data_IF_829540027257
#
_entry.id   IF_829540027257
#
_cell.length_a   1.000
_cell.length_b   1.000
_cell.length_c   1.000
_cell.angle_alpha   90.00
_cell.angle_beta   90.00
_cell.angle_gamma   90.00
#
_symmetry.space_group_name_H-M   'P 1'
#
loop_
_entity.id
_entity.type
_entity.pdbx_description
1 polymer ?
#
# COMPACT_ATOMS: atom_id res chain seq x y z
N UNK A 1 -2.55 55.56 39.71
CA UNK A 1 -1.45 54.80 38.88
C UNK A 1 -2.30 53.88 38.11
N UNK A 2 -2.58 54.41 37.02
CA UNK A 2 -3.35 53.01 36.52
C UNK A 2 -2.69 52.27 35.53
N UNK A 3 -3.32 50.43 36.14
CA UNK A 3 -2.57 49.10 35.66
C UNK A 3 -3.25 48.97 34.63
N UNK A 4 -2.60 49.05 33.46
CA UNK A 4 -2.73 48.64 32.55
C UNK A 4 -2.78 46.71 32.01
N UNK A 5 -4.05 46.19 32.06
CA UNK A 5 -3.75 44.86 31.84
C UNK A 5 -4.37 44.68 30.19
N UNK A 6 -2.79 44.03 30.01
CA UNK A 6 -2.61 43.55 28.62
C UNK A 6 -3.73 42.51 28.22
N UNK A 7 -4.48 42.63 27.24
CA UNK A 7 -5.24 41.31 26.68
C UNK A 7 -4.54 40.12 26.20
N UNK A 8 -4.70 39.07 26.11
CA UNK A 8 -3.93 37.66 25.50
C UNK A 8 -3.91 37.79 24.04
N UNK A 9 -3.28 38.04 23.10
CA UNK A 9 -3.36 37.85 21.57
C UNK A 9 -3.80 36.32 21.98
N UNK A 10 -4.83 35.79 21.33
CA UNK A 10 -5.00 34.41 20.87
C UNK A 10 -4.16 33.92 19.93
N UNK A 11 -4.11 33.06 19.75
CA UNK A 11 -2.69 32.11 18.86
C UNK A 11 -3.37 32.11 17.70
N UNK A 12 -3.27 32.95 16.09
CA UNK A 12 -3.57 32.39 14.88
C UNK A 12 -3.47 31.35 14.62
N UNK A 13 -4.71 30.10 14.04
CA UNK A 13 -4.82 29.00 13.62
C UNK A 13 -4.15 29.89 12.40
N UNK A 14 -2.91 29.59 12.08
CA UNK A 14 -2.58 29.06 10.94
C UNK A 14 -2.87 28.06 10.00
N UNK A 15 -4.13 27.88 9.30
CA UNK A 15 -4.97 27.07 8.56
C UNK A 15 -3.08 26.39 7.34
N UNK A 16 -3.44 25.92 7.28
CA UNK A 16 -2.99 24.98 6.46
C UNK A 16 -3.01 25.74 5.21
N UNK A 17 -2.44 25.80 3.76
CA UNK A 17 -2.93 26.30 2.75
C UNK A 17 -3.65 25.20 2.27
N UNK A 18 -4.75 25.68 1.67
CA UNK A 18 -5.79 24.72 0.78
C UNK A 18 -4.98 24.26 -0.48
N UNK A 19 -4.55 23.41 -0.67
CA UNK A 19 -4.02 22.79 -1.85
C UNK A 19 -5.32 22.79 -3.25
N UNK A 20 -4.03 23.39 -4.40
CA UNK A 20 -4.98 24.28 -5.57
C UNK A 20 -5.46 22.83 -6.20
N UNK A 21 -6.82 23.43 -7.26
CA UNK A 21 -7.19 22.69 -7.83
C UNK A 21 -5.99 21.76 -8.76
N UNK A 22 -5.39 22.74 -9.43
CA UNK A 22 -4.10 22.46 -9.90
C UNK A 22 -3.46 21.14 -9.61
N UNK A 23 -2.87 21.60 -7.98
CA UNK A 23 -2.15 20.44 -7.53
C UNK A 23 -2.88 18.83 -6.98
N UNK A 24 -3.95 19.15 -6.87
CA UNK A 24 -4.87 18.68 -6.31
C UNK A 24 -5.06 17.28 -8.01
N UNK A 25 -4.99 17.86 -8.83
CA UNK A 25 -4.93 16.86 -10.34
C UNK A 25 -3.75 16.40 -10.62
N UNK A 26 -2.92 16.99 -10.27
CA UNK A 26 -1.10 16.67 -10.30
C UNK A 26 -1.00 15.28 -9.54
N UNK A 27 -1.35 15.50 -8.25
CA UNK A 27 -1.60 14.83 -6.93
C UNK A 27 -2.65 13.33 -7.11
N UNK A 28 -3.94 13.75 -8.50
CA UNK A 28 -4.64 12.53 -8.37
C UNK A 28 -3.64 11.62 -9.53
N UNK A 29 -3.07 12.78 -10.63
CA UNK A 29 -2.70 11.81 -11.82
C UNK A 29 -1.18 11.10 -11.29
N UNK A 30 -0.71 11.40 -10.52
CA UNK A 30 0.52 11.19 -9.65
C UNK A 30 0.36 9.71 -8.80
N UNK A 31 -0.46 9.18 -8.61
CA UNK A 31 -1.60 8.23 -7.26
C UNK A 31 -1.66 7.05 -8.28
N UNK A 32 -2.73 8.23 -9.38
CA UNK A 32 -3.07 6.73 -10.60
C UNK A 32 -1.83 6.02 -11.64
N UNK A 33 -0.80 6.90 -11.64
CA UNK A 33 0.63 6.41 -12.15
C UNK A 33 0.94 5.32 -11.17
N UNK A 34 1.28 5.97 -10.12
CA UNK A 34 1.63 4.78 -9.11
C UNK A 34 0.93 3.43 -9.26
N UNK A 35 -0.19 3.47 -8.91
CA UNK A 35 -1.04 2.29 -9.24
C UNK A 35 -1.10 0.93 -10.82
N UNK A 36 -0.81 2.15 -11.44
CA UNK A 36 -0.37 1.90 -13.06
C UNK A 36 0.66 0.97 -12.78
N UNK A 37 2.02 1.83 -12.17
CA UNK A 37 2.96 1.14 -12.00
C UNK A 37 2.90 -0.31 -11.31
N UNK A 38 2.26 -0.44 -10.00
CA UNK A 38 2.37 -1.58 -9.33
C UNK A 38 1.60 -2.76 -9.96
N UNK A 39 1.04 -2.13 -11.10
CA UNK A 39 -0.10 -3.03 -11.57
C UNK A 39 0.51 -3.59 -12.55
N UNK A 40 1.63 -3.55 -12.82
CA UNK A 40 2.91 -4.39 -13.63
C UNK A 40 3.56 -5.61 -12.90
N UNK A 41 3.94 -5.26 -11.56
CA UNK A 41 4.97 -6.22 -10.90
C UNK A 41 4.54 -7.51 -11.50
N UNK A 42 2.96 -7.88 -11.25
CA UNK A 42 2.81 -9.78 -11.75
C UNK A 42 3.05 -9.68 -12.90
N UNK A 43 3.14 -9.00 -14.02
CA UNK A 43 3.75 -9.02 -15.22
C UNK A 43 4.89 -9.30 -15.68
N UNK A 44 5.66 -8.35 -15.21
CA UNK A 44 7.16 -8.26 -15.20
C UNK A 44 7.47 -9.57 -14.33
N UNK A 45 7.29 -9.88 -13.42
CA UNK A 45 7.98 -11.29 -12.47
C UNK A 45 7.49 -12.34 -13.66
N UNK A 46 6.36 -12.79 -14.41
CA UNK A 46 5.90 -13.44 -15.09
C UNK A 46 7.05 -13.50 -16.29
N UNK A 47 7.89 -12.71 -17.04
CA UNK A 47 8.46 -12.56 -17.56
C UNK A 47 10.03 -13.25 -17.14
N UNK A 48 10.43 -13.38 -16.18
CA UNK A 48 11.62 -13.71 -15.07
C UNK A 48 11.61 -15.06 -15.54
N UNK A 49 12.77 -15.60 -16.18
CA UNK A 49 12.83 -17.13 -15.70
C UNK A 49 13.73 -17.28 -15.18
N UNK A 50 14.59 -16.89 -14.39
CA UNK A 50 14.98 -17.50 -13.12
C UNK A 50 14.76 -18.50 -12.11
N UNK A 51 14.91 -19.51 -11.92
CA UNK A 51 14.30 -20.76 -11.13
C UNK A 51 14.61 -20.25 -9.45
N UNK A 52 15.26 -20.11 -9.02
CA UNK A 52 15.75 -19.24 -8.01
C UNK A 52 14.90 -18.03 -7.51
N UNK A 53 13.56 -17.90 -6.91
CA UNK A 53 12.79 -16.98 -6.53
C UNK A 53 13.70 -15.77 -5.27
N UNK A 54 15.04 -16.20 -4.92
CA UNK A 54 15.35 -15.76 -3.81
C UNK A 54 16.43 -14.84 -4.46
N UNK A 55 17.03 -15.09 -5.88
CA UNK A 55 17.61 -14.20 -6.75
C UNK A 55 16.91 -13.28 -7.07
N UNK A 56 15.71 -14.06 -7.36
CA UNK A 56 14.73 -12.33 -7.76
C UNK A 56 14.36 -11.66 -6.87
N UNK A 57 13.80 -11.64 -5.54
CA UNK A 57 14.06 -10.93 -4.55
C UNK A 57 15.43 -9.85 -4.00
N UNK A 58 16.26 -10.54 -4.50
CA UNK A 58 17.76 -10.19 -4.09
C UNK A 58 17.73 -8.74 -5.06
N UNK A 59 18.13 -9.65 -6.19
CA UNK A 59 18.15 -8.45 -7.21
C UNK A 59 17.35 -7.22 -7.93
N UNK A 60 16.00 -7.43 -7.85
CA UNK A 60 14.96 -6.86 -7.50
C UNK A 60 14.92 -5.28 -6.46
N UNK A 61 15.63 -5.70 -4.96
CA UNK A 61 15.25 -5.22 -4.01
C UNK A 61 17.04 -4.19 -4.00
N UNK A 62 18.12 -5.09 -4.47
CA UNK A 62 19.01 -3.90 -4.63
C UNK A 62 18.33 -3.02 -5.49
N UNK A 63 18.14 -3.19 -7.18
CA UNK A 63 17.71 -2.00 -7.55
C UNK A 63 16.93 -0.83 -6.87
N UNK A 64 15.86 -1.42 -6.17
CA UNK A 64 14.66 -0.64 -5.56
C UNK A 64 15.27 0.15 -4.73
N UNK A 65 16.75 -0.17 -3.69
CA UNK A 65 16.99 0.47 -2.71
C UNK A 65 18.31 1.47 -3.35
N UNK A 66 19.01 0.84 -4.38
CA UNK A 66 19.91 2.36 -5.20
C UNK A 66 19.06 2.93 -6.02
N UNK A 67 17.44 3.28 -6.67
CA UNK A 67 17.10 3.78 -6.86
C UNK A 67 16.03 5.14 -5.71
N UNK A 68 15.98 4.58 -4.94
CA UNK A 68 15.16 5.26 -3.43
C UNK A 68 16.19 5.76 -2.46
N UNK A 69 17.44 5.25 -2.27
CA UNK A 69 18.86 6.02 -1.79
C UNK A 69 18.49 7.48 -2.80
N UNK A 70 18.87 7.00 -4.23
CA UNK A 70 19.12 8.24 -5.09
C UNK A 70 18.01 9.10 -4.99
N UNK A 71 17.09 8.82 -5.45
CA UNK A 71 15.59 9.99 -5.41
C UNK A 71 15.79 10.10 -3.84
N UNK A 72 15.86 9.87 -2.83
CA UNK A 72 15.92 10.37 -1.36
C UNK A 72 16.99 11.45 -1.58
N UNK A 73 18.16 11.37 -2.35
CA UNK A 73 19.27 12.20 -2.25
C UNK A 73 19.44 13.24 -3.10
N UNK A 74 18.67 12.91 -4.21
CA UNK A 74 18.13 14.25 -5.01
C UNK A 74 17.10 14.99 -4.43
N UNK A 75 16.33 14.59 -4.03
CA UNK A 75 15.03 15.50 -3.20
C UNK A 75 15.42 16.28 -1.83
N UNK A 76 15.90 15.36 -0.64
CA UNK A 76 16.17 16.00 0.34
C UNK A 76 17.70 16.02 0.68
N UNK A 77 18.31 15.57 -0.55
CA UNK A 77 20.12 15.84 0.01
C UNK A 77 20.32 15.02 0.97
N UNK A 78 21.71 14.95 1.68
CA UNK A 78 22.66 14.19 2.16
C UNK A 78 21.75 13.68 3.77
N UNK A 79 22.16 15.25 4.15
CA UNK A 79 21.36 15.36 5.50
C UNK A 79 19.68 15.30 5.73
N UNK A 80 19.04 15.48 4.77
CA UNK A 80 17.92 15.42 4.75
C UNK A 80 17.42 13.38 4.87
N UNK A 81 18.29 12.65 3.95
CA UNK A 81 17.82 11.78 3.93
C UNK A 81 18.51 11.31 4.99
N UNK A 82 19.25 11.29 5.68
CA UNK A 82 19.81 10.75 7.20
C UNK A 82 18.94 11.20 8.33
N UNK A 83 18.48 12.54 8.58
CA UNK A 83 17.49 12.41 9.15
C UNK A 83 16.13 11.93 9.09
N UNK A 84 15.48 11.60 7.88
CA UNK A 84 14.54 10.40 7.35
C UNK A 84 14.84 9.08 7.91
N UNK A 85 15.80 8.55 8.00
CA UNK A 85 15.96 7.69 8.67
C UNK A 85 16.33 7.30 10.15
N UNK A 86 16.70 8.40 10.77
CA UNK A 86 16.97 8.61 12.20
C UNK A 86 15.23 9.37 13.06
N UNK A 87 14.81 9.77 12.12
CA UNK A 87 12.84 9.64 12.56
C UNK A 87 11.86 8.76 12.39
N UNK A 88 12.32 7.84 11.95
CA UNK A 88 12.26 6.69 11.62
C UNK A 88 11.51 6.13 12.91
N UNK A 89 12.51 5.90 13.74
CA UNK A 89 12.09 5.02 15.35
C UNK A 89 11.71 3.40 15.04
N UNK A 90 11.37 3.01 15.95
CA UNK A 90 10.77 1.99 16.34
C UNK A 90 9.77 1.37 15.65
N UNK A 91 8.66 2.45 15.14
CA UNK A 91 7.24 2.39 14.66
C UNK A 91 7.80 2.03 13.11
N UNK A 92 8.64 2.94 12.75
CA UNK A 92 9.12 2.58 10.94
C UNK A 92 10.24 1.22 10.53
N UNK A 93 10.94 0.88 11.44
CA UNK A 93 11.55 -0.75 11.65
C UNK A 93 10.33 -1.50 11.75
N UNK A 94 9.16 -1.87 12.39
CA UNK A 94 8.28 -2.52 12.33
C UNK A 94 7.63 -2.52 11.10
N UNK A 95 7.43 -1.77 10.58
CA UNK A 95 7.06 -0.88 9.03
C UNK A 95 7.87 -1.60 7.96
N UNK A 96 8.95 -1.15 7.93
CA UNK A 96 9.89 -2.10 7.19
C UNK A 96 9.77 -3.52 7.43
N UNK A 97 9.82 -4.33 8.08
CA UNK A 97 9.99 -5.42 8.29
C UNK A 97 8.38 -6.08 7.86
N UNK A 98 7.46 -5.51 8.33
CA UNK A 98 6.15 -5.82 7.49
C UNK A 98 6.04 -6.10 5.86
N UNK A 99 6.68 -4.14 5.30
CA UNK A 99 7.26 -4.52 3.89
C UNK A 99 8.08 -5.31 3.35
N UNK A 100 9.12 -6.26 4.22
CA UNK A 100 10.12 -6.98 3.74
C UNK A 100 9.46 -8.27 3.69
N UNK A 101 8.82 -8.56 4.51
CA UNK A 101 7.83 -10.06 4.81
C UNK A 101 7.19 -9.91 3.55
N UNK A 102 6.34 -9.11 3.29
CA UNK A 102 5.37 -8.86 2.74
C UNK A 102 5.55 -8.95 1.06
N UNK A 103 6.85 -7.64 1.12
CA UNK A 103 7.48 -7.99 -0.55
C UNK A 103 8.00 -9.32 -1.11
N UNK A 104 9.09 -9.87 0.06
CA UNK A 104 9.30 -11.48 0.02
C UNK A 104 8.26 -12.49 -0.36
N UNK A 105 7.41 -12.44 0.46
CA UNK A 105 6.11 -13.32 0.24
C UNK A 105 5.17 -13.26 -0.99
N UNK A 106 5.30 -12.26 -1.63
CA UNK A 106 4.93 -11.57 -3.11
C UNK A 106 5.30 -12.70 -3.58
N UNK A 107 6.88 -12.21 -4.27
CA UNK A 107 8.15 -13.13 -5.23
C UNK A 107 7.54 -14.89 -4.85
N UNK A 108 7.32 -14.75 -4.02
CA UNK A 108 7.28 -16.54 -3.61
C UNK A 108 6.28 -17.25 -4.13
N UNK A 109 5.08 -16.43 -3.33
CA UNK A 109 4.07 -16.37 -3.65
C UNK A 109 3.34 -16.72 -5.36
N UNK A 110 4.21 -15.84 -6.18
CA UNK A 110 3.98 -16.00 -7.67
C UNK A 110 4.80 -17.11 -8.46
N UNK A 111 5.47 -17.75 -7.75
CA UNK A 111 5.53 -19.60 -8.02
C UNK A 111 4.42 -20.06 -7.89
N UNK A 112 3.52 -20.02 -6.92
CA UNK A 112 2.61 -21.38 -6.77
C UNK A 112 1.16 -20.76 -6.70
N UNK A 113 0.80 -19.49 -7.00
CA UNK A 113 -0.78 -19.34 -7.22
C UNK A 113 -0.66 -18.42 -8.48
N UNK A 114 -1.79 -17.79 -8.89
CA UNK A 114 -2.11 -16.35 -9.53
C UNK A 114 -1.65 -15.22 -9.22
N UNK A 115 -1.44 -14.18 -10.07
CA UNK A 115 -1.35 -12.65 -9.78
C UNK A 115 -2.53 -12.15 -9.41
N UNK A 116 -3.96 -12.75 -10.07
CA UNK A 116 -4.96 -12.47 -9.47
C UNK A 116 -5.60 -12.78 -8.37
N UNK A 117 -5.00 -13.78 -7.74
CA UNK A 117 -5.60 -13.82 -6.20
C UNK A 117 -4.59 -13.97 -5.18
N UNK A 118 -3.76 -13.12 -6.12
CA UNK A 118 -2.61 -12.54 -5.28
C UNK A 118 -3.30 -10.98 -4.44
N UNK A 119 -3.64 -10.44 -5.79
CA UNK A 119 -3.61 -8.74 -6.07
C UNK A 119 -5.21 -8.69 -5.66
N UNK A 120 -6.30 -9.53 -5.76
CA UNK A 120 -7.64 -10.00 -5.51
C UNK A 120 -7.97 -9.66 -3.72
N UNK A 121 -7.36 -10.98 -3.71
CA UNK A 121 -6.51 -10.92 -1.28
C UNK A 121 -5.94 -9.70 -1.48
N UNK A 122 -5.17 -8.99 -1.62
CA UNK A 122 -4.60 -7.62 -0.73
C UNK A 122 -5.54 -6.89 -1.43
N UNK A 123 -6.74 -6.35 -2.21
CA UNK A 123 -7.54 -5.28 -2.23
C UNK A 123 -8.69 -5.11 -0.74
N UNK A 124 -8.43 -6.57 -0.49
CA UNK A 124 -9.12 -6.16 1.31
C UNK A 124 -8.27 -5.90 1.83
N UNK A 125 -6.83 -5.50 1.83
CA UNK A 125 -6.37 -5.12 3.26
C UNK A 125 -6.89 -3.85 3.55
N UNK A 126 -7.36 -2.30 3.25
CA UNK A 126 -7.66 -1.32 3.77
C UNK A 126 -9.10 -1.93 5.48
N UNK A 127 -10.00 -2.56 4.55
CA UNK A 127 -10.50 -3.66 5.50
C UNK A 127 -10.57 -3.94 6.70
N UNK A 128 -9.31 -5.29 6.18
CA UNK A 128 -8.77 -6.03 7.27
C UNK A 128 -7.59 -5.14 8.13
N UNK A 129 -6.80 -4.05 7.75
CA UNK A 129 -6.27 -2.87 9.08
C UNK A 129 -7.32 -2.74 9.86
N UNK A 130 -8.39 -1.91 9.28
CA UNK A 130 -9.76 -1.55 9.78
C UNK A 130 -9.82 -2.52 10.76
N UNK A 131 -10.14 -3.87 10.80
CA UNK A 131 -10.68 -4.89 12.15
C UNK A 131 -9.31 -4.87 12.21
N UNK A 132 -8.10 -5.00 12.09
CA UNK A 132 -7.05 -5.27 13.07
C UNK A 132 -6.70 -3.93 13.72
N UNK A 133 -6.67 -2.47 13.58
CA UNK A 133 -7.41 -1.55 14.91
C UNK A 133 -8.39 -1.90 15.53
N UNK A 134 -9.66 -2.45 15.20
CA UNK A 134 -10.33 -2.82 16.15
C UNK A 134 -10.26 -3.53 17.25
N UNK A 135 -9.67 -4.71 16.31
CA UNK A 135 -8.98 -5.54 17.54
C UNK A 135 -7.96 -5.30 18.61
N UNK A 136 -6.69 -5.01 18.23
CA UNK A 136 -5.90 -4.02 18.99
C UNK A 136 -6.42 -2.58 19.70
N UNK A 137 -7.02 -1.66 19.82
CA UNK A 137 -7.35 -0.50 19.98
C UNK A 137 -8.48 -0.36 20.10
N UNK A 138 -9.45 -1.09 20.55
CA UNK A 138 -10.99 -0.86 20.27
C UNK A 138 -11.82 0.07 20.17
N UNK A 139 -11.41 0.70 18.42
CA UNK A 139 -12.21 1.75 18.09
C UNK A 139 -13.26 1.57 17.34
N UNK A 140 -13.98 2.55 17.57
CA UNK A 140 -15.62 2.30 17.33
C UNK A 140 -15.73 2.22 15.45
N UNK A 141 -15.90 1.20 15.36
CA UNK A 141 -16.09 0.47 13.54
C UNK A 141 -17.30 0.47 13.81
N UNK A 142 -17.82 1.29 12.41
CA UNK A 142 -19.73 1.75 11.90
C UNK A 142 -19.77 0.32 11.60
N UNK A 143 -21.21 0.17 11.69
CA UNK A 143 -22.24 -0.68 10.64
C UNK A 143 -21.75 -1.10 9.31
N UNK A 144 -21.61 0.10 8.64
CA UNK A 144 -21.07 -0.26 6.95
C UNK A 144 -19.72 -0.74 6.79
N UNK A 145 -19.10 -0.58 7.60
CA UNK A 145 -17.64 -1.07 8.02
C UNK A 145 -17.84 -2.34 8.42
N UNK A 146 -18.35 -2.68 8.93
CA UNK A 146 -18.71 -4.75 9.36
C UNK A 146 -19.32 -5.42 8.56
N UNK A 147 -20.42 -4.61 7.78
CA UNK A 147 -20.24 -5.39 6.56
C UNK A 147 -19.59 -5.23 5.23
N UNK A 148 -19.16 -4.75 5.21
CA UNK A 148 -17.65 -4.98 4.12
C UNK A 148 -16.52 -5.36 4.53
N UNK A 149 -16.36 -5.32 5.82
CA UNK A 149 -15.23 -6.31 6.32
C UNK A 149 -15.91 -8.07 6.32
N UNK A 150 -17.23 -8.23 6.33
CA UNK A 150 -17.64 -9.53 6.72
C UNK A 150 -17.60 -10.11 4.74
N UNK A 151 -17.96 -8.98 4.21
CA UNK A 151 -17.96 -9.55 2.78
C UNK A 151 -16.50 -9.82 2.05
N UNK A 152 -15.68 -8.87 2.62
CA UNK A 152 -13.94 -8.87 2.53
C UNK A 152 -13.71 -10.86 2.70
N UNK A 153 -14.13 -10.90 3.93
CA UNK A 153 -13.86 -12.29 4.54
C UNK A 153 -14.37 -13.39 3.90
N UNK A 154 -15.72 -13.20 3.45
CA UNK A 154 -16.32 -13.93 2.53
C UNK A 154 -15.91 -14.49 1.32
N UNK A 155 -15.55 -13.40 0.47
CA UNK A 155 -14.59 -13.26 -0.74
C UNK A 155 -13.48 -14.02 -0.87
N UNK A 156 -12.79 -13.74 0.30
CA UNK A 156 -11.59 -14.08 0.48
C UNK A 156 -11.40 -15.90 0.69
N UNK A 157 -12.50 -16.15 1.60
CA UNK A 157 -12.74 -17.87 1.88
C UNK A 157 -13.00 -18.04 0.80
N UNK A 158 -14.21 -17.73 -0.27
CA UNK A 158 -14.52 -18.32 -1.92
C UNK A 158 -12.71 -18.40 -2.43
N UNK A 159 -12.20 -17.48 -2.24
CA UNK A 159 -10.79 -17.48 -3.35
C UNK A 159 -10.44 -19.12 -2.59
N UNK A 160 -9.65 -18.92 -1.06
CA UNK A 160 -9.29 -19.93 -0.50
C UNK A 160 -9.67 -21.34 -0.46
N UNK A 161 -11.17 -21.61 -0.62
CA UNK A 161 -11.91 -22.39 -0.72
C UNK A 161 -11.35 -23.08 -1.76
N UNK A 162 -11.06 -23.06 -2.86
CA UNK A 162 -10.03 -23.39 -4.58
C UNK A 162 -8.89 -24.49 -3.74
N UNK A 163 -8.17 -23.89 -3.58
CA UNK A 163 -6.94 -24.77 -2.64
C UNK A 163 -6.76 -25.65 -2.18
N UNK A 164 -8.45 -26.07 -1.46
CA UNK A 164 -8.80 -27.00 -0.50
C UNK A 164 -9.27 -28.31 -2.03
N UNK A 165 -9.43 -27.58 -3.14
CA UNK A 165 -10.14 -28.36 -4.33
C UNK A 165 -9.03 -28.94 -4.79
N UNK A 166 -7.27 -28.69 -4.40
CA UNK A 166 -6.13 -29.01 -5.39
C UNK A 166 -5.68 -28.50 -6.76
N UNK A 167 -6.41 -27.55 -7.11
CA UNK A 167 -6.52 -26.09 -8.59
C UNK A 167 -5.31 -25.49 -8.36
N UNK A 168 -4.53 -25.04 -7.20
CA UNK A 168 -3.76 -23.81 -6.22
C UNK A 168 -3.25 -24.44 -5.48
N UNK A 169 -2.57 -24.08 -5.26
CA UNK A 169 -1.18 -25.04 -4.31
C UNK A 169 -1.77 -23.98 -2.46
N UNK A 170 -2.05 -24.74 -1.65
CA UNK A 170 -2.24 -23.81 -0.82
C UNK A 170 -1.23 -23.08 0.23
N UNK A 171 0.43 -23.07 -0.17
CA UNK A 171 1.21 -22.54 0.20
C UNK A 171 1.09 -21.13 -0.96
N UNK A 172 0.12 -20.93 -1.74
CA UNK A 172 0.18 -20.07 -2.70
C UNK A 172 -0.61 -18.96 -1.90
N UNK A 173 -1.77 -19.44 -1.30
CA UNK A 173 -2.96 -18.70 -0.47
C UNK A 173 -2.37 -18.28 0.81
N UNK A 174 -1.35 -19.14 1.83
CA UNK A 174 -1.05 -18.88 2.49
C UNK A 174 -0.11 -17.42 2.93
N UNK A 175 0.73 -17.88 1.64
CA UNK A 175 1.77 -16.65 0.95
C UNK A 175 0.81 -15.44 1.00
N UNK A 176 -0.48 -15.13 0.06
CA UNK A 176 -1.28 -14.34 -0.20
C UNK A 176 -2.00 -13.69 0.99
N UNK A 177 -2.35 -14.59 2.01
CA UNK A 177 -3.30 -13.63 3.10
C UNK A 177 -2.40 -13.29 4.25
N UNK A 178 -0.66 -13.95 4.00
CA UNK A 178 0.21 -13.27 5.21
C UNK A 178 0.72 -11.73 4.40
N UNK A 179 0.84 -12.04 3.43
CA UNK A 179 1.08 -10.83 2.54
C UNK A 179 -0.07 -9.57 2.95
N UNK A 180 -1.60 -10.07 2.56
CA UNK A 180 -2.74 -8.79 2.90
C UNK A 180 -2.43 -8.76 4.72
N UNK A 181 -2.11 -9.24 5.64
CA UNK A 181 -1.86 -9.54 6.95
C UNK A 181 -0.66 -8.43 7.25
N UNK A 182 0.39 -8.40 6.44
CA UNK A 182 1.78 -7.80 6.52
C UNK A 182 1.35 -6.54 6.46
N UNK A 183 0.63 -6.06 5.23
CA UNK A 183 0.40 -4.75 4.70
C UNK A 183 -1.01 -3.89 5.60
N UNK A 184 -1.73 -5.17 6.28
CA UNK A 184 -2.98 -4.33 7.14
C UNK A 184 -2.05 -4.02 8.47
N UNK A 185 -1.41 -4.78 9.15
CA UNK A 185 -0.21 -4.15 10.44
C UNK A 185 0.55 -2.80 9.84
N UNK A 186 1.20 -3.09 8.53
CA UNK A 186 1.97 -1.99 8.26
C UNK A 186 1.04 -0.45 8.35
N UNK A 187 0.02 -0.78 7.75
CA UNK A 187 -0.93 0.07 7.77
C UNK A 187 -1.61 0.91 8.68
N UNK A 188 -1.64 0.16 9.66
CA UNK A 188 -2.19 0.13 11.31
C UNK A 188 -1.61 1.16 12.25
N UNK A 189 0.04 0.76 11.66
CA UNK A 189 0.90 1.15 12.30
C UNK A 189 1.51 3.00 11.49
N UNK A 190 0.98 2.70 10.59
CA UNK A 190 1.31 4.18 9.58
C UNK A 190 0.32 4.95 9.59
N UNK A 191 -0.94 5.16 10.23
CA UNK A 191 -2.09 5.61 10.51
C UNK A 191 -1.72 5.93 12.10
N UNK A 192 -1.30 4.97 12.49
CA UNK A 192 -1.07 5.36 14.09
C UNK A 192 0.15 6.27 14.46
N UNK A 193 0.96 5.94 13.40
CA UNK A 193 2.38 7.01 14.12
C UNK A 193 2.82 7.55 12.50
N UNK A 194 1.93 9.33 12.70
CA UNK A 194 2.13 9.85 11.12
C UNK A 194 3.17 10.55 11.16
N UNK A 195 4.04 10.43 11.63
CA UNK A 195 5.72 10.70 11.78
C UNK A 195 6.41 9.86 10.55
N UNK A 196 6.36 8.70 11.02
CA UNK A 196 6.44 7.43 9.73
C UNK A 196 6.73 7.71 8.25
N UNK A 197 7.47 7.88 7.71
CA UNK A 197 7.59 8.54 6.05
C UNK A 197 7.50 6.94 5.73
N UNK A 198 6.80 6.51 4.53
CA UNK A 198 6.58 5.35 3.71
C UNK A 198 8.06 5.16 3.16
N UNK A 199 8.53 6.03 2.52
CA UNK A 199 9.80 5.98 1.35
C UNK A 199 10.93 5.59 1.80
N UNK A 200 11.63 6.17 3.19
CA UNK A 200 12.38 5.28 3.66
C UNK A 200 11.96 3.67 4.30
N UNK A 201 11.02 3.65 5.16
CA UNK A 201 10.47 2.40 5.52
C UNK A 201 10.51 1.42 4.40
N UNK A 202 10.08 1.62 2.74
CA UNK A 202 10.29 0.95 2.25
C UNK A 202 11.24 0.58 1.21
N UNK A 203 12.45 1.27 1.69
CA UNK A 203 13.71 1.51 1.21
C UNK A 203 14.55 0.34 2.14
N UNK A 204 14.63 0.74 3.46
CA UNK A 204 14.58 -0.40 4.65
C UNK A 204 14.07 -1.92 4.20
N UNK A 205 12.68 -1.41 4.08
CA UNK A 205 11.99 -3.32 3.80
C UNK A 205 12.77 -3.61 2.42
N UNK A 206 13.43 -3.28 1.73
CA UNK A 206 14.09 -3.63 -0.35
C UNK A 206 15.23 -3.91 1.15
N UNK A 207 16.09 -3.62 1.79
CA UNK A 207 16.85 -3.62 1.82
C UNK A 207 17.18 -5.20 3.06
N UNK A 208 16.32 -5.05 3.58
CA UNK A 208 16.28 -6.26 4.67
C UNK A 208 15.83 -7.84 3.69
N UNK A 209 14.38 -7.09 2.59
CA UNK A 209 14.26 -8.47 1.55
C UNK A 209 15.47 -8.89 0.64
N UNK A 210 16.83 -7.82 0.45
CA UNK A 210 17.41 -8.32 -0.28
C UNK A 210 18.91 -8.96 0.63
N UNK A 211 18.89 -8.70 1.59
CA UNK A 211 19.85 -9.48 2.62
C UNK A 211 19.57 -10.37 2.76
N UNK A 212 17.95 -10.93 3.24
CA UNK A 212 17.51 -11.91 3.21
C UNK A 212 17.91 -12.82 2.37
N UNK A 213 17.21 -12.42 0.82
CA UNK A 213 17.37 -13.13 -0.13
C UNK A 213 18.77 -13.48 -0.51
N UNK A 214 19.77 -12.73 -0.23
CA UNK A 214 21.51 -13.17 -0.37
C UNK A 214 21.70 -13.72 0.39
N UNK A 215 21.36 -14.53 1.69
CA UNK A 215 21.23 -15.71 2.69
C UNK A 215 20.66 -17.06 2.27
N UNK A 216 19.47 -16.76 1.38
CA UNK A 216 18.86 -18.22 0.77
C UNK A 216 19.53 -18.33 -0.27
N UNK A 217 19.71 -17.00 -1.41
CA UNK A 217 20.29 -17.18 -2.86
C UNK A 217 21.32 -18.51 -3.02
N UNK A 218 20.83 -19.49 -3.90
CA UNK A 218 21.79 -20.60 -4.21
C UNK A 218 22.50 -20.29 -5.50
N UNK A 219 22.34 -18.88 -6.44
CA UNK A 219 22.87 -18.29 -7.39
C UNK A 219 22.82 -17.17 -7.59
N UNK A 220 23.65 -16.04 -7.96
CA UNK A 220 23.40 -14.56 -8.05
C UNK A 220 23.70 -14.51 -9.97
N UNK A 221 23.96 -15.66 -10.78
CA UNK A 221 23.74 -15.15 -12.00
C UNK A 221 22.31 -14.97 -12.79
N UNK A 222 22.45 -14.89 -13.38
CA UNK A 222 21.13 -13.89 -14.08
C UNK A 222 21.43 -13.33 -15.49
N UNK A 223 20.74 -13.77 -16.30
CA UNK A 223 20.98 -13.03 -18.18
C UNK A 223 20.60 -11.59 -18.15
N UNK A 224 21.26 -11.75 -18.80
CA UNK A 224 21.02 -10.08 -19.21
C UNK A 224 19.72 -9.60 -19.92
N UNK A 225 18.61 -10.24 -20.09
CA UNK A 225 17.18 -10.68 -20.66
C UNK A 225 16.68 -10.12 -19.02
N UNK A 226 17.05 -11.17 -18.11
CA UNK A 226 16.42 -11.32 -16.77
C UNK A 226 17.08 -10.22 -16.25
N UNK A 227 18.04 -9.75 -16.44
CA UNK A 227 18.55 -8.22 -15.59
C UNK A 227 17.56 -7.04 -15.77
N UNK A 228 17.74 -6.89 -17.15
CA UNK A 228 16.88 -5.80 -17.58
C UNK A 228 15.10 -6.03 -17.01
N UNK A 229 14.53 -7.37 -16.56
CA UNK A 229 13.10 -7.49 -16.21
C UNK A 229 13.79 -6.98 -15.06
N UNK A 230 14.35 -7.20 -14.13
CA UNK A 230 14.80 -7.23 -12.55
C UNK A 230 15.12 -5.27 -12.20
N UNK A 231 15.31 -4.77 -13.06
CA UNK A 231 15.73 -3.14 -13.06
C UNK A 231 14.24 -2.68 -13.22
N UNK A 232 13.40 -3.12 -14.49
CA UNK A 232 12.17 -2.85 -14.66
C UNK A 232 11.58 -2.79 -13.34
N UNK A 233 11.58 -4.43 -12.62
CA UNK A 233 10.80 -4.57 -10.95
C UNK A 233 11.36 -4.04 -10.10
N UNK A 234 12.39 -3.73 -10.22
CA UNK A 234 12.85 -3.02 -9.16
C UNK A 234 13.06 -1.61 -9.36
N UNK A 235 13.43 -0.80 -10.11
CA UNK A 235 13.47 0.64 -10.17
C UNK A 235 11.66 1.40 -10.67
N UNK A 236 11.02 0.54 -11.83
CA UNK A 236 10.16 1.16 -12.25
C UNK A 236 8.87 0.85 -11.38
N UNK A 237 8.62 -0.52 -11.26
CA UNK A 237 7.43 -1.10 -10.30
C UNK A 237 7.45 -0.44 -9.30
N UNK A 238 8.50 -0.89 -8.21
CA UNK A 238 9.06 -0.30 -6.78
C UNK A 238 8.86 0.82 -6.33
N UNK A 239 10.80 1.41 -7.53
CA UNK A 239 10.74 2.42 -6.93
C UNK A 239 10.20 3.82 -7.37
N UNK A 240 10.07 3.87 -8.95
CA UNK A 240 9.22 5.12 -9.75
C UNK A 240 7.66 4.97 -9.19
N UNK A 241 7.16 3.48 -8.96
CA UNK A 241 5.46 3.64 -8.17
C UNK A 241 5.36 4.03 -7.18
N UNK A 242 6.83 4.15 -6.09
CA UNK A 242 6.72 4.69 -4.60
C UNK A 242 6.47 6.51 -4.76
N UNK A 243 7.75 6.43 -5.72
CA UNK A 243 8.28 7.71 -5.77
C UNK A 243 6.94 8.75 -6.03
N UNK A 244 6.02 8.63 -6.91
CA UNK A 244 5.08 8.91 -7.12
C UNK A 244 3.76 8.75 -6.18
N UNK A 245 3.72 7.58 -5.59
CA UNK A 245 2.22 7.87 -4.50
C UNK A 245 2.85 8.73 -3.52
N UNK A 246 4.39 8.66 -3.15
CA UNK A 246 4.76 9.18 -1.62
C UNK A 246 4.71 11.39 -2.19
N UNK A 247 5.05 11.40 -3.52
CA UNK A 247 4.43 12.62 -4.13
C UNK A 247 3.43 12.77 -4.27
N UNK A 248 2.21 11.95 -4.47
CA UNK A 248 0.85 12.33 -5.07
C UNK A 248 -0.20 12.46 -3.77
N UNK A 249 0.27 11.47 -3.17
CA UNK A 249 -0.83 11.30 -1.68
C UNK A 249 -0.57 12.37 -0.59
N UNK A 250 0.18 13.29 -0.71
CA UNK A 250 0.04 13.98 -0.19
C UNK A 250 -0.54 15.65 -0.48
N UNK A 251 -1.02 14.99 -1.83
CA UNK A 251 -1.30 16.02 -2.73
C UNK A 251 -2.73 16.04 -2.42
N UNK A 252 -3.37 15.34 -2.60
CA UNK A 252 -5.07 14.73 -2.55
C UNK A 252 -5.64 13.89 -0.94
N UNK A 253 -6.89 14.20 -1.04
CA UNK A 253 -7.69 13.44 0.33
C UNK A 253 -7.25 11.88 0.24
N UNK A 254 -7.18 11.37 1.26
CA UNK A 254 -7.00 9.49 1.44
C UNK A 254 -7.77 8.88 0.82
N UNK A 255 -9.07 9.68 0.87
CA UNK A 255 -10.47 8.80 0.46
C UNK A 255 -10.21 8.58 -1.23
N UNK A 256 -9.56 9.41 -1.69
CA UNK A 256 -9.25 9.55 -3.64
C UNK A 256 -7.93 8.63 -4.06
N UNK A 257 -7.00 9.19 -2.83
CA UNK A 257 -6.00 8.00 -3.00
C UNK A 257 -6.23 6.74 -2.85
N UNK A 258 -6.66 6.40 -2.11
CA UNK A 258 -7.62 4.74 -1.69
C UNK A 258 -8.19 4.09 -2.99
N UNK A 259 -9.34 4.84 -3.76
CA UNK A 259 -9.81 4.98 -4.28
C UNK A 259 -8.72 4.35 -5.79
N UNK A 260 -7.79 5.17 -6.27
CA UNK A 260 -6.77 5.14 -7.02
C UNK A 260 -6.14 4.08 -7.06
N UNK A 261 -5.93 3.88 -5.99
CA UNK A 261 -5.01 2.77 -5.48
C UNK A 261 -5.86 1.21 -6.27
N UNK A 262 -7.13 1.35 -5.95
CA UNK A 262 -7.89 0.31 -6.24
C UNK A 262 -7.93 -0.33 -7.81
N UNK A 263 -6.93 0.36 -8.66
CA UNK A 263 -7.10 0.34 -9.89
C UNK A 263 -5.48 -0.63 -10.04
N UNK A 264 -4.82 -0.62 -9.23
CA UNK A 264 -3.48 -1.41 -9.02
C UNK A 264 -4.47 -3.33 -8.99
N UNK A 265 -4.87 -3.77 -8.09
CA UNK A 265 -5.56 -4.92 -7.91
C UNK A 265 -6.40 -5.68 -9.41
N UNK A 266 -7.25 -4.42 -9.90
CA UNK A 266 -7.98 -4.58 -11.02
C UNK A 266 -7.13 -4.79 -12.24
N UNK A 267 -6.05 -3.71 -12.50
CA UNK A 267 -5.55 -3.92 -13.80
C UNK A 267 -4.30 -4.65 -13.77
N UNK A 268 -3.92 -4.64 -12.85
CA UNK A 268 -2.76 -6.76 -12.75
C UNK A 268 -3.26 -7.70 -13.17
N UNK A 269 -4.28 -8.33 -12.96
CA UNK A 269 -5.06 -9.59 -13.39
C UNK A 269 -5.44 -9.48 -14.34
N UNK A 270 -5.73 -7.93 -15.71
CA UNK A 270 -6.12 -7.29 -16.92
C UNK A 270 -4.61 -7.62 -17.75
N UNK A 271 -3.62 -7.19 -17.28
CA UNK A 271 -2.53 -7.03 -17.68
C UNK A 271 -1.85 -8.94 -18.11
N UNK A 272 -1.85 -9.43 -17.44
CA UNK A 272 -1.59 -11.19 -16.81
C UNK A 272 -2.20 -11.50 -17.72
N UNK A 273 -3.54 -11.75 -17.90
CA UNK A 273 -4.32 -12.36 -18.76
C UNK A 273 -4.03 -11.96 -20.39
N UNK A 274 -3.87 -10.30 -20.65
CA UNK A 274 -3.31 -10.05 -21.93
C UNK A 274 -2.07 -10.10 -22.47
N UNK A 275 -1.14 -10.83 -21.76
CA UNK A 275 0.51 -10.59 -22.10
C UNK A 275 0.88 -12.17 -21.92
N UNK A 276 0.23 -12.58 -20.99
CA UNK A 276 0.98 -14.37 -20.58
C UNK A 276 -0.39 -15.19 -20.68
N UNK A 277 -1.91 -14.60 -20.82
CA UNK A 277 -3.05 -15.78 -21.04
C UNK A 277 -3.45 -16.38 -19.66
N UNK A 278 -2.82 -16.01 -18.63
CA UNK A 278 -3.11 -16.29 -17.48
C UNK A 278 -4.78 -16.15 -17.08
N UNK A 279 -5.56 -17.10 -16.74
CA UNK A 279 -6.99 -16.76 -16.71
C UNK A 279 -7.42 -17.43 -15.28
N UNK A 280 -7.60 -16.60 -14.59
CA UNK A 280 -8.07 -16.53 -12.87
C UNK A 280 -8.88 -17.65 -13.16
N UNK A 281 -9.03 -18.74 -11.98
CA UNK A 281 -10.11 -19.59 -11.69
C UNK A 281 -11.26 -18.72 -11.76
N UNK A 282 -12.66 -19.39 -11.76
CA UNK A 282 -13.85 -18.45 -11.54
C UNK A 282 -14.08 -18.44 -10.26
N UNK A 283 -13.83 -19.06 -9.39
CA UNK A 283 -13.66 -18.77 -7.66
C UNK A 283 -12.64 -17.41 -7.25
N UNK A 284 -11.73 -17.26 -8.26
CA UNK A 284 -10.37 -16.32 -8.39
C UNK A 284 -11.68 -15.09 -8.40
N UNK A 285 -12.47 -15.03 -9.60
CA UNK A 285 -13.07 -13.89 -10.16
C UNK A 285 -14.46 -13.54 -9.21
N UNK A 286 -15.09 -14.57 -8.52
CA UNK A 286 -16.23 -14.48 -8.02
C UNK A 286 -15.75 -13.74 -6.62
N UNK A 287 -14.81 -14.16 -5.91
CA UNK A 287 -14.56 -14.08 -4.42
C UNK A 287 -13.84 -12.26 -4.95
N UNK A 288 -13.13 -12.35 -5.85
CA UNK A 288 -12.05 -10.97 -6.21
C UNK A 288 -13.46 -9.80 -6.22
N UNK A 289 -14.40 -10.31 -7.11
CA UNK A 289 -15.38 -9.18 -7.42
C UNK A 289 -16.33 -9.06 -6.25
N UNK A 290 -16.56 -9.97 -4.92
CA UNK A 290 -17.02 -9.34 -4.05
C UNK A 290 -16.17 -8.52 -2.95
N UNK A 291 -14.97 -8.86 -2.86
CA UNK A 291 -13.60 -7.70 -2.51
C UNK A 291 -13.79 -6.70 -2.77
N UNK A 292 -13.36 -6.36 -4.20
CA UNK A 292 -13.66 -5.32 -5.01
C UNK A 292 -14.74 -4.41 -4.79
N UNK A 293 -15.81 -5.26 -4.81
CA UNK A 293 -17.19 -4.68 -4.32
C UNK A 293 -17.80 -3.75 -3.61
N UNK A 294 -17.09 -4.32 -2.22
CA UNK A 294 -17.04 -4.53 -1.14
C UNK A 294 -16.47 -2.92 -0.74
N UNK A 295 -15.28 -3.13 -1.11
CA UNK A 295 -14.33 -2.34 -0.78
C UNK A 295 -14.49 -0.84 -1.79
N UNK A 296 -15.30 -0.82 -2.89
CA UNK A 296 -15.69 0.42 -4.05
C UNK A 296 -17.01 0.94 -3.14
N UNK A 297 -17.94 0.08 -2.58
CA UNK A 297 -19.02 0.36 -1.68
C UNK A 297 -18.53 0.98 -0.75
N UNK A 298 -17.54 0.56 0.11
CA UNK A 298 -16.77 1.17 1.31
C UNK A 298 -16.49 2.46 1.07
N UNK A 299 -15.89 2.40 0.36
CA UNK A 299 -14.69 3.88 0.00
C UNK A 299 -15.96 5.02 -0.74
N UNK A 300 -17.35 4.34 -1.29
CA UNK A 300 -17.95 5.40 -1.78
C UNK A 300 -19.21 6.05 -0.55
N UNK A 301 -19.25 5.01 0.17
CA UNK A 301 -19.86 5.42 1.58
C UNK A 301 -19.56 6.31 2.18
N UNK A 302 -17.93 6.12 2.71
CA UNK A 302 -17.25 6.93 3.37
C UNK A 302 -16.65 8.54 2.49
N UNK A 303 -16.89 8.36 1.35
CA UNK A 303 -16.43 9.70 0.69
C UNK A 303 -17.89 10.48 0.74
N UNK A 304 -19.16 9.52 0.53
CA UNK A 304 -20.49 10.50 1.07
C UNK A 304 -20.50 11.17 2.49
N UNK A 305 -20.36 10.45 3.34
CA UNK A 305 -20.03 10.95 4.58
C UNK A 305 -19.19 11.86 5.21
N UNK A 306 -17.84 11.98 4.18
CA UNK A 306 -17.03 13.22 4.41
C UNK A 306 -17.59 14.43 3.48
N UNK A 307 -18.42 14.57 3.26
CA UNK A 307 -18.94 15.31 2.14
C UNK A 307 -20.39 16.07 2.43
N UNK A 308 -21.03 15.40 3.50
CA UNK A 308 -21.85 15.69 4.82
C UNK A 308 -21.63 17.05 4.62
N UNK A 309 -21.65 18.26 4.96
CA UNK A 309 -21.65 19.29 6.03
C UNK A 309 -22.06 18.91 7.47
N UNK A 310 -20.54 19.26 7.93
CA UNK A 310 -21.04 18.89 9.53
C UNK A 310 -22.09 19.82 9.73
N UNK A 311 -23.57 19.93 10.13
CA UNK A 311 -24.59 20.32 10.23
C UNK A 311 -24.00 21.77 11.33
N UNK A 312 -24.52 22.92 10.80
CA UNK A 312 -23.98 24.24 11.73
C UNK A 312 -24.99 23.93 13.11
N UNK A 313 -24.51 24.06 14.23
CA UNK A 313 -25.23 24.02 15.60
C UNK A 313 -24.95 22.12 16.22
N UNK A 314 -24.68 22.44 16.89
CA UNK A 314 -25.05 22.90 18.30
C UNK A 314 -23.70 23.01 19.52
N UNK A 315 -22.77 24.21 19.46
CA UNK A 315 -22.37 25.21 20.41
C UNK A 315 -22.97 26.00 20.81
N UNK A 316 -23.77 25.80 21.82
CA UNK A 316 -24.41 26.55 23.20
C UNK A 316 -23.80 28.13 22.93
N UNK A 317 -24.02 28.66 22.19
CA UNK A 317 -23.86 30.33 22.62
C UNK A 317 -24.75 31.07 23.40
N UNK A 318 -24.66 31.20 24.98
CA UNK A 318 -25.61 31.87 25.84
C UNK A 318 -25.83 33.25 24.93
N UNK A 319 -27.00 33.12 24.18
CA UNK A 319 -27.51 34.66 24.37
C UNK A 319 -27.04 36.04 24.91
N UNK A 320 -26.62 36.74 25.52
CA UNK A 320 -26.65 37.72 26.16
C UNK A 320 -27.91 38.64 26.48
N UNK A 321 -28.64 37.94 27.48
CA UNK A 321 -29.23 39.16 28.34
C UNK A 321 -29.19 38.59 29.88
#
# INVERSE_FOLDING_TARGET
MTGTASSPVAPSSTALPAVSPREERIGMLLVFLSALMWSFGGTIARFIHVGDSWTVVFWRSLWAVAFLIAFMLWRDGWRGTVNLFRHMGLPGLGVAFCFATASTSFVVALAYTTVANILLMQAGVPLLAALLAWLLFRERVGSATWIAIAAVIAGVAIMVSESLGGAVSPIGDGLALLIAVMFSVATVITRRFAHVRMVPANCLAALLAGAFAASQASAFAVSARDMGFLFAFGVVNLGVGLAFFAMGARLVPAAIAALLGTFEPILGPIWVWLVHSEVPSVRTIVGGAVVVTALLIHIGLEFKRQTRPARPGVTGLPSPN
#
